data_IF_488513153514
#
_entry.id   IF_488513153514
#
_cell.length_a   1.000
_cell.length_b   1.000
_cell.length_c   1.000
_cell.angle_alpha   90.00
_cell.angle_beta   90.00
_cell.angle_gamma   90.00
#
_symmetry.space_group_name_H-M   'P 1'
#
loop_
_entity.id
_entity.type
_entity.pdbx_description
1 polymer ?
#
# COMPACT_ATOMS: atom_id res chain seq x y z
N UNK A 1 16.92 -27.15 -41.46
CA UNK A 1 16.28 -27.52 -41.11
C UNK A 1 15.56 -27.00 -40.14
N UNK A 2 14.45 -25.93 -40.25
CA UNK A 2 14.15 -25.05 -39.10
C UNK A 2 12.73 -25.51 -38.32
N UNK A 3 13.16 -25.42 -36.96
CA UNK A 3 11.80 -26.29 -35.83
C UNK A 3 11.42 -25.08 -35.31
N UNK A 4 10.27 -24.69 -35.79
CA UNK A 4 9.16 -24.09 -35.11
C UNK A 4 9.05 -24.15 -33.50
N UNK A 5 9.10 -22.72 -32.63
CA UNK A 5 8.70 -23.12 -31.28
C UNK A 5 7.88 -21.89 -31.22
N UNK A 6 6.66 -22.64 -31.62
CA UNK A 6 5.49 -21.62 -30.80
C UNK A 6 5.25 -22.12 -29.50
N UNK A 7 5.60 -21.57 -28.65
CA UNK A 7 5.29 -21.83 -27.09
C UNK A 7 4.13 -20.35 -27.16
N UNK A 8 2.89 -20.64 -27.38
CA UNK A 8 1.80 -19.08 -26.41
C UNK A 8 1.84 -19.62 -25.51
N UNK A 9 2.76 -18.49 -24.04
CA UNK A 9 2.00 -18.46 -22.64
C UNK A 9 1.40 -17.33 -22.44
N UNK A 10 0.18 -17.56 -21.91
CA UNK A 10 -0.69 -16.97 -21.64
C UNK A 10 -0.19 -16.34 -20.37
N UNK A 11 0.28 -15.33 -20.34
CA UNK A 11 0.46 -14.58 -19.09
C UNK A 11 -0.90 -13.81 -18.46
N UNK A 12 -1.92 -14.40 -17.97
CA UNK A 12 -2.82 -13.74 -17.51
C UNK A 12 -3.08 -14.25 -15.99
N UNK A 13 -2.15 -13.56 -15.49
CA UNK A 13 -2.45 -13.28 -13.78
C UNK A 13 -1.69 -12.19 -13.19
N UNK A 14 -2.59 -11.49 -13.28
CA UNK A 14 -2.32 -10.05 -11.88
C UNK A 14 -4.10 -9.73 -11.89
N UNK A 15 -3.93 -10.26 -10.56
CA UNK A 15 -4.89 -9.54 -9.48
C UNK A 15 -6.70 -9.89 -9.42
N UNK A 16 -6.57 -10.92 -9.55
CA UNK A 16 -7.80 -11.11 -8.38
C UNK A 16 -7.64 -11.65 -6.84
N UNK A 17 -6.83 -11.08 -6.40
CA UNK A 17 -7.02 -11.33 -5.05
C UNK A 17 -7.91 -10.63 -3.92
N UNK A 18 -8.60 -11.91 -3.39
CA UNK A 18 -10.15 -11.62 -2.36
C UNK A 18 -9.97 -10.23 -1.74
N UNK A 19 -10.39 -9.04 -2.26
CA UNK A 19 -10.27 -7.46 -1.23
C UNK A 19 -10.72 -7.32 -0.24
N UNK A 20 -10.08 -7.89 0.62
CA UNK A 20 -10.12 -8.02 2.17
C UNK A 20 -9.76 -6.29 1.86
N UNK A 21 -10.74 -5.34 2.51
CA UNK A 21 -10.87 -4.10 2.25
C UNK A 21 -9.94 -3.47 3.40
N UNK A 22 -9.50 -4.23 4.58
CA UNK A 22 -8.09 -3.51 5.07
C UNK A 22 -6.65 -3.93 4.95
N UNK A 23 -6.72 -4.65 3.32
CA UNK A 23 -5.29 -4.76 2.55
C UNK A 23 -5.10 -4.16 1.25
N UNK A 24 -6.32 -3.59 1.55
CA UNK A 24 -6.36 -2.34 -0.36
C UNK A 24 -5.09 -1.60 0.05
N UNK A 25 -4.38 -1.34 -1.05
CA UNK A 25 -3.15 -0.34 -1.34
C UNK A 25 -3.46 1.33 -1.25
N UNK A 26 -3.84 1.68 -0.29
CA UNK A 26 -4.18 3.32 -0.23
C UNK A 26 -2.40 3.88 -0.91
N UNK A 27 -2.52 5.08 -0.95
CA UNK A 27 -1.23 6.02 -1.18
C UNK A 27 -1.23 6.06 0.30
N UNK A 28 -0.24 5.68 0.87
CA UNK A 28 0.10 6.33 2.44
C UNK A 28 -0.05 4.65 3.04
N UNK A 29 1.02 4.23 3.63
CA UNK A 29 0.74 2.81 4.24
C UNK A 29 0.19 2.98 5.57
N UNK A 30 -0.47 1.92 5.22
CA UNK A 30 -1.40 0.70 6.28
C UNK A 30 -2.87 1.62 6.58
N UNK A 31 -3.88 0.76 6.10
CA UNK A 31 -5.25 0.97 6.07
C UNK A 31 -5.86 1.45 6.87
N UNK A 32 -5.22 2.22 8.04
CA UNK A 32 -5.70 3.46 9.58
C UNK A 32 -5.00 4.44 9.40
N UNK A 33 -3.77 4.33 8.56
CA UNK A 33 -3.26 5.47 9.17
C UNK A 33 -4.08 7.38 8.82
N UNK A 34 -4.04 7.90 10.10
CA UNK A 34 -5.01 8.87 10.30
C UNK A 34 -4.35 10.22 9.97
N UNK A 35 -5.05 11.20 9.32
CA UNK A 35 -4.28 12.83 8.98
C UNK A 35 -4.05 13.38 9.58
N UNK A 36 -2.65 14.25 9.90
CA UNK A 36 -2.60 14.70 10.99
C UNK A 36 -3.37 15.83 11.25
N UNK A 37 -4.13 16.30 10.51
CA UNK A 37 -5.37 17.19 10.83
C UNK A 37 -6.37 16.18 12.49
N UNK A 38 -6.06 14.98 12.11
CA UNK A 38 -7.07 14.34 13.44
C UNK A 38 -6.24 14.37 14.49
N UNK A 39 -5.40 14.27 14.70
CA UNK A 39 -4.24 14.27 15.72
C UNK A 39 -4.76 15.54 17.00
N UNK A 40 -5.07 16.85 15.99
CA UNK A 40 -5.62 18.00 17.03
C UNK A 40 -6.99 17.52 17.43
N UNK A 41 -7.76 17.11 16.85
CA UNK A 41 -9.60 16.73 16.96
C UNK A 41 -9.36 15.46 18.52
N UNK A 42 -8.53 15.01 18.71
CA UNK A 42 -8.32 13.57 19.37
C UNK A 42 -8.23 13.70 20.35
N UNK A 43 -7.73 15.04 21.22
CA UNK A 43 -7.40 15.04 22.65
C UNK A 43 -6.45 14.20 23.05
N UNK A 44 -5.08 13.71 22.31
CA UNK A 44 -4.56 12.50 23.03
C UNK A 44 -4.12 13.07 23.83
N UNK A 45 -3.77 11.82 25.13
CA UNK A 45 -2.76 12.01 25.98
C UNK A 45 -1.28 12.25 25.87
N UNK A 46 0.09 12.50 26.65
CA UNK A 46 1.34 12.79 26.09
C UNK A 46 1.54 11.13 25.53
N UNK A 47 0.97 10.42 26.22
CA UNK A 47 1.56 8.89 26.05
C UNK A 47 0.98 8.09 24.57
N UNK A 48 -0.56 8.75 24.49
CA UNK A 48 -1.29 8.35 22.83
C UNK A 48 -0.36 9.35 22.08
N UNK A 49 -0.19 11.01 22.32
CA UNK A 49 0.14 11.64 21.34
C UNK A 49 2.20 10.98 20.56
N UNK A 50 2.41 10.32 21.42
CA UNK A 50 3.64 9.67 21.07
C UNK A 50 3.54 8.53 20.54
N UNK A 51 2.77 7.92 20.76
CA UNK A 51 2.37 6.63 20.15
C UNK A 51 1.92 6.89 18.68
N UNK A 52 1.20 8.25 18.44
CA UNK A 52 0.90 8.63 17.07
C UNK A 52 1.78 8.96 16.70
N UNK A 53 2.74 9.49 16.89
CA UNK A 53 4.22 9.65 16.17
C UNK A 53 4.92 8.76 15.52
N UNK A 54 5.44 7.43 16.60
CA UNK A 54 5.72 6.63 16.38
C UNK A 54 4.92 5.99 14.83
N UNK A 55 3.93 5.93 15.28
CA UNK A 55 2.58 4.96 14.18
C UNK A 55 3.19 5.73 12.49
N UNK A 56 2.76 6.94 12.84
CA UNK A 56 3.11 7.79 11.65
C UNK A 56 4.29 7.66 11.16
N UNK A 57 5.51 7.77 12.22
CA UNK A 57 6.67 7.48 11.46
C UNK A 57 7.05 6.11 11.03
N UNK A 58 6.23 5.28 11.38
CA UNK A 58 6.60 3.85 10.40
C UNK A 58 5.65 3.62 9.50
N UNK A 59 4.48 4.55 9.37
CA UNK A 59 3.65 4.55 8.14
C UNK A 59 4.59 5.13 6.70
N UNK A 60 5.50 6.36 7.74
CA UNK A 60 6.60 7.20 6.40
C UNK A 60 7.31 6.12 5.82
N UNK A 61 8.03 5.08 6.60
CA UNK A 61 9.01 4.50 6.51
C UNK A 61 8.64 3.36 5.80
N UNK A 62 7.41 3.01 5.67
CA UNK A 62 7.38 1.60 5.01
C UNK A 62 6.83 2.39 3.78
N UNK A 63 6.48 3.12 3.54
CA UNK A 63 5.62 4.42 2.20
C UNK A 63 6.91 4.71 1.60
N UNK A 64 8.17 4.92 1.89
CA UNK A 64 9.70 5.14 1.44
C UNK A 64 10.07 4.36 0.73
N UNK A 65 10.21 2.77 1.90
CA UNK A 65 10.56 1.59 1.21
C UNK A 65 9.20 0.89 0.04
N UNK A 66 8.09 1.48 -0.22
CA UNK A 66 7.49 1.10 -1.17
C UNK A 66 7.94 1.44 -2.60
N UNK A 67 8.09 3.08 -2.34
CA UNK A 67 8.62 4.22 -3.27
C UNK A 67 9.85 3.55 -3.52
N UNK A 68 11.15 2.75 -2.57
CA UNK A 68 12.34 2.39 -3.28
C UNK A 68 12.04 1.10 -3.93
N UNK A 69 11.49 0.21 -3.64
CA UNK A 69 11.10 -0.79 -4.41
C UNK A 69 10.66 -0.85 -5.32
N UNK A 70 9.69 0.32 -5.70
CA UNK A 70 9.00 0.71 -7.04
C UNK A 70 10.10 0.92 -8.17
N UNK A 71 11.37 1.88 -7.82
CA UNK A 71 12.38 2.36 -8.34
C UNK A 71 13.15 1.51 -8.60
N UNK A 72 13.54 0.34 -8.38
CA UNK A 72 14.47 -0.45 -7.91
C UNK A 72 14.02 -1.74 -9.12
N UNK A 73 12.48 -1.56 -9.19
CA UNK A 73 12.06 -3.21 -10.14
C UNK A 73 11.82 -2.32 -11.29
N UNK A 74 11.43 -0.74 -11.60
CA UNK A 74 11.45 -0.05 -12.95
C UNK A 74 12.83 -0.10 -13.53
N UNK A 75 13.89 -0.50 -12.38
CA UNK A 75 15.26 -0.25 -12.79
C UNK A 75 15.98 -1.14 -13.03
N UNK A 76 16.13 -1.99 -12.57
CA UNK A 76 15.86 -3.47 -13.10
C UNK A 76 15.42 -4.22 -14.11
N UNK A 77 13.90 -4.02 -14.80
CA UNK A 77 13.07 -4.25 -15.33
C UNK A 77 13.14 -3.49 -17.06
N UNK A 78 13.92 -1.84 -16.80
CA UNK A 78 14.67 -1.65 -18.25
C UNK A 78 15.97 -2.08 -18.40
N UNK A 79 16.52 -2.85 -17.23
CA UNK A 79 18.07 -3.85 -17.80
C UNK A 79 18.06 -4.64 -18.39
N UNK A 80 16.98 -5.42 -17.77
CA UNK A 80 16.72 -6.97 -18.26
C UNK A 80 16.24 -6.47 -19.98
N UNK A 81 15.40 -6.00 -19.95
CA UNK A 81 14.20 -5.45 -21.49
C UNK A 81 15.40 -4.86 -22.23
N UNK A 82 16.74 -4.49 -22.14
CA UNK A 82 17.85 -4.05 -23.14
C UNK A 82 18.79 -5.17 -23.18
N UNK A 83 18.73 -6.38 -22.88
CA UNK A 83 19.65 -7.35 -23.17
C UNK A 83 18.76 -8.07 -24.20
N UNK A 84 19.92 -9.21 -25.28
CA UNK A 84 19.21 -9.96 -26.34
C UNK A 84 17.85 -10.82 -25.80
N UNK A 85 18.39 -11.68 -24.79
CA UNK A 85 17.31 -12.05 -23.95
C UNK A 85 17.28 -11.92 -22.46
N UNK A 86 15.72 -10.83 -22.38
CA UNK A 86 15.69 -10.90 -20.42
C UNK A 86 15.51 -11.83 -19.88
N UNK A 87 15.52 -11.80 -18.73
CA UNK A 87 15.27 -13.06 -17.60
C UNK A 87 14.32 -12.15 -16.78
N UNK A 88 12.73 -12.48 -17.72
CA UNK A 88 11.52 -12.34 -16.62
C UNK A 88 11.41 -13.17 -15.51
N UNK A 89 12.30 -14.05 -15.37
CA UNK A 89 11.96 -14.82 -14.21
C UNK A 89 12.89 -14.28 -12.83
N UNK A 90 14.11 -13.58 -13.04
CA UNK A 90 14.81 -12.97 -12.18
C UNK A 90 14.15 -11.62 -11.83
N UNK A 91 13.29 -10.74 -13.04
CA UNK A 91 12.36 -9.75 -12.11
C UNK A 91 11.33 -10.85 -11.78
N UNK A 92 10.76 -11.29 -11.67
CA UNK A 92 9.50 -12.05 -10.97
C UNK A 92 10.34 -12.46 -9.75
N UNK A 93 11.35 -12.71 -9.38
CA UNK A 93 11.47 -12.78 -8.24
C UNK A 93 12.19 -12.03 -7.28
N UNK A 94 12.48 -10.25 -8.06
CA UNK A 94 12.90 -8.94 -7.34
C UNK A 94 11.01 -8.72 -7.19
N UNK A 95 10.50 -8.60 -7.79
CA UNK A 95 8.91 -8.33 -7.37
C UNK A 95 8.36 -9.14 -5.95
N UNK A 96 8.44 -10.27 -6.14
CA UNK A 96 7.87 -10.88 -5.09
C UNK A 96 8.22 -10.90 -3.83
N UNK A 97 9.84 -10.51 -3.88
CA UNK A 97 10.79 -10.26 -2.83
C UNK A 97 10.72 -8.66 -2.06
N UNK A 98 10.33 -7.85 -3.38
CA UNK A 98 9.79 -6.22 -2.48
C UNK A 98 8.55 -6.72 -2.31
N UNK A 99 7.62 -7.07 -2.73
CA UNK A 99 5.99 -7.36 -2.22
C UNK A 99 6.41 -7.97 -1.02
N UNK A 100 6.70 -8.91 -0.61
CA UNK A 100 7.22 -9.61 0.88
C UNK A 100 7.46 -8.38 1.65
N UNK A 101 8.57 -8.32 1.82
CA UNK A 101 9.20 -6.81 2.57
C UNK A 101 8.35 -5.69 2.63
N UNK A 102 7.82 -4.81 1.56
CA UNK A 102 6.75 -3.81 1.80
C UNK A 102 5.38 -4.42 2.61
N UNK A 103 4.96 -5.93 2.24
CA UNK A 103 3.81 -6.30 3.04
C UNK A 103 4.32 -5.98 4.41
N UNK A 104 5.78 -6.59 4.74
CA UNK A 104 6.15 -6.98 6.54
C UNK A 104 6.14 -5.08 7.06
N UNK A 105 6.34 -4.25 6.34
CA UNK A 105 6.63 -3.15 6.84
C UNK A 105 5.14 -2.72 7.19
N UNK A 106 4.48 -2.90 5.80
CA UNK A 106 2.99 -2.38 6.35
C UNK A 106 2.19 -2.66 7.16
N UNK A 107 2.40 -4.46 7.57
CA UNK A 107 1.98 -4.75 8.40
C UNK A 107 2.40 -4.08 10.14
N UNK A 108 3.36 -4.44 10.49
CA UNK A 108 4.22 -3.20 11.27
C UNK A 108 3.67 -1.97 11.85
N UNK A 109 3.71 -1.40 10.34
CA UNK A 109 2.65 -0.06 10.89
C UNK A 109 1.28 -0.18 10.78
N UNK A 110 0.97 -0.93 10.62
CA UNK A 110 -1.19 -1.01 10.76
C UNK A 110 -0.53 -1.18 12.26
N UNK A 111 0.25 -2.03 12.68
CA UNK A 111 -0.31 -3.12 13.91
C UNK A 111 -0.07 -1.63 15.38
N UNK A 112 0.85 -0.78 15.16
CA UNK A 112 1.18 0.33 15.67
C UNK A 112 -0.09 1.56 15.69
N UNK A 113 -0.73 1.68 14.72
CA UNK A 113 -1.83 2.09 14.71
C UNK A 113 -3.43 1.55 15.33
N UNK A 114 -2.74 0.11 15.13
CA UNK A 114 -4.23 -0.56 16.61
C UNK A 114 -3.48 -0.58 17.43
N UNK A 115 -2.69 -1.06 18.06
CA UNK A 115 -2.32 -0.28 19.52
C UNK A 115 -2.84 1.02 20.07
N UNK A 116 -2.77 1.95 19.42
CA UNK A 116 -3.19 3.33 19.54
C UNK A 116 -4.47 3.37 19.57
N UNK A 117 -5.20 2.66 18.73
CA UNK A 117 -6.71 2.87 18.84
C UNK A 117 -7.57 2.28 19.98
N UNK A 118 -6.67 0.83 20.15
CA UNK A 118 -6.44 0.10 21.36
C UNK A 118 -6.90 1.03 22.67
N UNK A 119 -5.92 1.86 23.16
CA UNK A 119 -6.14 2.86 23.97
C UNK A 119 -6.59 3.80 24.23
N UNK A 120 -7.62 4.39 23.07
CA UNK A 120 -8.30 5.13 23.19
C UNK A 120 -9.73 5.42 23.97
N UNK A 121 -10.22 6.25 24.27
CA UNK A 121 -11.30 6.47 24.38
C UNK A 121 -12.84 6.55 23.41
N UNK A 122 -13.86 6.13 24.31
CA UNK A 122 -14.81 5.91 23.17
C UNK A 122 -14.82 7.52 22.71
N UNK A 123 -15.32 8.52 23.01
CA UNK A 123 -15.01 9.58 22.13
C UNK A 123 -13.96 10.27 21.15
N UNK A 124 -13.04 9.04 21.27
CA UNK A 124 -11.49 9.28 20.26
C UNK A 124 -11.93 8.66 19.52
N UNK A 125 -12.18 7.42 19.96
CA UNK A 125 -13.10 6.24 18.85
C UNK A 125 -13.87 6.60 18.04
N UNK A 126 -14.79 7.32 18.54
CA UNK A 126 -15.59 8.24 17.11
C UNK A 126 -15.10 9.34 16.67
N UNK A 127 -14.74 9.63 17.33
CA UNK A 127 -13.53 10.92 16.27
C UNK A 127 -12.93 10.04 15.08
N UNK A 128 -12.33 9.25 15.41
CA UNK A 128 -11.58 8.17 14.73
C UNK A 128 -12.09 7.37 13.39
N UNK A 129 -13.58 6.89 13.84
CA UNK A 129 -14.55 6.61 12.80
C UNK A 129 -15.08 7.63 11.68
N UNK A 130 -15.24 8.63 12.50
CA UNK A 130 -15.65 9.96 11.56
C UNK A 130 -14.87 9.97 10.39
N UNK A 131 -13.16 10.30 10.58
CA UNK A 131 -12.46 10.28 9.50
C UNK A 131 -12.33 8.55 8.67
N UNK A 132 -12.40 7.16 9.06
CA UNK A 132 -12.26 6.81 8.56
C UNK A 132 -13.40 6.44 7.91
N UNK A 133 -14.28 6.65 7.68
CA UNK A 133 -15.82 7.00 6.56
C UNK A 133 -15.26 7.95 5.53
N UNK A 134 -15.06 9.37 5.96
CA UNK A 134 -14.83 10.23 5.00
C UNK A 134 -13.32 9.90 4.30
N UNK A 135 -12.78 8.92 4.95
CA UNK A 135 -11.54 8.24 3.81
C UNK A 135 -12.31 7.31 3.03
N UNK A 136 -13.35 6.80 3.28
CA UNK A 136 -13.85 5.74 2.22
C UNK A 136 -14.80 6.49 0.88
N UNK A 137 -14.87 7.89 1.55
CA UNK A 137 -16.17 8.63 0.93
C UNK A 137 -15.02 8.88 -0.24
N UNK A 138 -14.05 9.70 0.43
CA UNK A 138 -12.93 10.30 -0.89
C UNK A 138 -12.43 9.06 -1.47
N UNK A 139 -12.28 7.92 -1.03
CA UNK A 139 -12.03 6.58 -2.35
C UNK A 139 -13.07 6.88 -3.51
N UNK A 140 -13.99 6.40 -2.97
CA UNK A 140 -15.19 6.31 -3.49
C UNK A 140 -15.50 7.09 -5.04
N UNK A 141 -15.22 8.48 -4.85
CA UNK A 141 -15.66 9.59 -5.13
C UNK A 141 -14.29 9.92 -6.32
N UNK A 142 -13.27 9.50 -6.32
CA UNK A 142 -11.78 9.05 -6.65
C UNK A 142 -12.31 8.29 -7.68
N UNK A 143 -12.99 7.10 -7.30
CA UNK A 143 -13.00 5.73 -8.48
C UNK A 143 -14.11 6.02 -9.26
N UNK A 144 -14.87 6.65 -8.54
CA UNK A 144 -16.35 7.78 -9.98
C UNK A 144 -15.32 7.99 -10.72
N UNK A 145 -15.07 9.19 -9.95
CA UNK A 145 -14.14 10.33 -11.11
C UNK A 145 -13.10 9.57 -12.58
N UNK A 146 -12.05 8.47 -12.23
CA UNK A 146 -11.47 7.58 -13.05
C UNK A 146 -12.30 6.62 -13.90
N UNK A 147 -13.31 6.36 -13.48
CA UNK A 147 -14.59 5.38 -14.17
C UNK A 147 -14.97 6.19 -15.27
N UNK A 148 -15.55 7.56 -14.89
CA UNK A 148 -15.84 8.75 -16.10
C UNK A 148 -14.83 9.10 -17.32
N UNK A 149 -13.37 8.81 -16.37
CA UNK A 149 -12.60 9.51 -17.32
C UNK A 149 -12.03 8.15 -18.26
N UNK A 150 -12.35 7.03 -18.33
CA UNK A 150 -12.03 5.71 -19.08
C UNK A 150 -13.60 4.96 -19.47
N UNK A 151 -14.46 5.77 -19.37
CA UNK A 151 -16.17 5.47 -20.19
C UNK A 151 -16.35 6.18 -20.90
N UNK A 152 -15.95 7.74 -21.65
CA UNK A 152 -16.45 8.25 -22.54
C UNK A 152 -15.01 8.18 -23.40
#
# INVERSE_FOLDING_TARGET
>A
MKRLFQIFVVASALLATPLTLWASPGPGGGGFALPPQAKERLNLTPEQSAQWDYAAQQSRAAGEAMKASRRELKEATKAELAKPEPDLAALAALGDSAQARNQQARHAARDEWLKLYASMSGVQKATVREFLIKRIERMEQFRQHLRERFSG
#
